data_IF_496705139058
#
_entry.id   IF_496705139058
#
_cell.length_a   1.000
_cell.length_b   1.000
_cell.length_c   1.000
_cell.angle_alpha   90.00
_cell.angle_beta   90.00
_cell.angle_gamma   90.00
#
_symmetry.space_group_name_H-M   'P 1'
#
loop_
_entity.id
_entity.type
_entity.pdbx_description
1 polymer ?
#
# COMPACT_ATOMS: atom_id res chain seq x y z
N UNK A 1 20.24 -3.41 -1.84
CA UNK A 1 19.73 -4.74 -2.63
C UNK A 1 20.39 -6.40 -1.42
N UNK A 2 20.05 -6.25 -0.20
CA UNK A 2 19.89 -7.16 0.57
C UNK A 2 19.38 -9.08 0.28
N UNK A 3 19.50 -10.27 1.08
CA UNK A 3 18.76 -10.94 1.03
C UNK A 3 17.16 -10.94 1.75
N UNK A 4 17.01 -9.77 2.50
CA UNK A 4 15.88 -9.02 2.83
C UNK A 4 15.31 -7.66 2.09
N UNK A 5 14.89 -8.29 1.25
CA UNK A 5 14.16 -6.93 0.52
C UNK A 5 12.72 -7.32 0.13
N UNK A 6 11.90 -6.46 -0.61
CA UNK A 6 10.66 -6.72 -1.27
C UNK A 6 10.71 -7.21 -2.92
N UNK A 7 11.73 -7.09 -3.14
CA UNK A 7 11.96 -8.02 -4.37
C UNK A 7 12.06 -9.70 -4.22
N UNK A 8 12.84 -9.98 -2.70
CA UNK A 8 12.91 -11.32 -2.36
C UNK A 8 11.97 -12.18 -1.56
N UNK A 9 10.91 -11.11 -1.10
CA UNK A 9 8.84 -10.95 -0.72
C UNK A 9 8.49 -11.83 -2.36
N UNK A 10 8.82 -10.74 -3.06
CA UNK A 10 8.14 -11.47 -4.63
C UNK A 10 8.43 -12.69 -5.03
N UNK A 11 10.02 -12.72 -5.23
CA UNK A 11 10.27 -14.29 -5.57
C UNK A 11 9.75 -15.17 -4.76
N UNK A 12 9.83 -15.30 -3.51
CA UNK A 12 9.10 -15.79 -2.73
C UNK A 12 7.84 -16.40 -2.87
N UNK A 13 7.17 -15.52 -2.99
CA UNK A 13 5.63 -15.93 -3.56
C UNK A 13 5.75 -16.19 -4.91
N UNK A 14 6.44 -16.16 -5.79
CA UNK A 14 6.33 -16.96 -6.92
C UNK A 14 6.84 -18.34 -6.85
N UNK A 15 7.54 -18.73 -5.99
CA UNK A 15 8.60 -19.88 -5.73
C UNK A 15 7.59 -20.67 -5.17
N UNK A 16 6.81 -19.88 -4.18
CA UNK A 16 5.96 -20.80 -3.12
C UNK A 16 4.90 -21.10 -3.19
N UNK A 17 3.97 -20.18 -4.03
CA UNK A 17 2.58 -19.87 -4.08
C UNK A 17 1.80 -19.51 -5.63
N UNK A 18 3.60 -19.50 -6.39
CA UNK A 18 2.54 -19.97 -7.80
C UNK A 18 1.87 -18.57 -8.47
N UNK A 19 2.63 -17.27 -7.62
CA UNK A 19 1.88 -15.95 -7.96
C UNK A 19 2.99 -16.36 -9.50
N UNK A 20 2.16 -15.09 -10.19
CA UNK A 20 2.97 -14.79 -11.57
C UNK A 20 3.46 -13.37 -11.30
N UNK A 21 4.85 -13.06 -12.15
CA UNK A 21 5.15 -12.17 -12.37
C UNK A 21 4.68 -11.12 -13.15
N UNK A 22 4.64 -9.71 -12.87
CA UNK A 22 4.32 -8.48 -13.88
C UNK A 22 5.91 -7.42 -14.05
N UNK A 23 6.02 -7.91 -15.01
CA UNK A 23 7.22 -6.73 -14.99
C UNK A 23 7.40 -5.68 -16.23
N UNK A 24 7.97 -4.30 -15.98
CA UNK A 24 8.42 -3.30 -16.64
C UNK A 24 9.60 -3.43 -16.78
N UNK A 25 10.24 -3.15 -17.85
CA UNK A 25 11.83 -2.80 -18.07
C UNK A 25 12.51 -3.97 -17.51
N UNK A 26 12.20 -4.86 -17.53
CA UNK A 26 12.92 -5.98 -16.97
C UNK A 26 12.80 -6.26 -15.21
N UNK A 27 12.33 -5.42 -14.49
CA UNK A 27 12.23 -5.17 -13.17
C UNK A 27 10.62 -5.93 -12.63
N UNK A 28 10.42 -6.69 -12.12
CA UNK A 28 9.68 -6.99 -11.38
C UNK A 28 8.57 -6.27 -10.65
N UNK A 29 7.74 -5.70 -11.05
CA UNK A 29 6.75 -4.24 -10.73
C UNK A 29 5.62 -5.08 -9.58
N UNK A 30 5.31 -5.94 -9.58
CA UNK A 30 4.14 -6.67 -9.20
C UNK A 30 3.91 -8.39 -9.07
N UNK A 31 2.84 -8.88 -8.70
CA UNK A 31 2.84 -10.08 -9.15
C UNK A 31 1.26 -10.21 -9.64
N UNK A 32 0.25 -11.49 -10.12
CA UNK A 32 -0.92 -11.88 -10.55
C UNK A 32 -0.81 -13.46 -10.32
N UNK A 33 -1.93 -13.20 -9.47
CA UNK A 33 -2.71 -14.69 -9.24
C UNK A 33 -4.51 -14.64 -9.78
N UNK A 34 -5.08 -15.38 -10.34
CA UNK A 34 -6.18 -15.51 -10.77
C UNK A 34 -6.73 -13.96 -11.05
N UNK A 35 -7.43 -13.58 -10.27
CA UNK A 35 -7.96 -11.96 -10.29
C UNK A 35 -7.26 -11.07 -9.59
N UNK A 36 -6.66 -11.45 -8.34
CA UNK A 36 -5.33 -10.35 -7.79
C UNK A 36 -4.92 -10.28 -7.98
N UNK A 37 -4.24 -9.12 -7.69
CA UNK A 37 -2.36 -8.25 -7.75
C UNK A 37 -1.96 -8.46 -6.65
N UNK A 38 -1.00 -8.30 -6.41
CA UNK A 38 0.40 -7.59 -5.76
C UNK A 38 1.22 -6.67 -6.26
N UNK A 39 1.24 -5.57 -6.02
CA UNK A 39 1.44 -4.40 -6.52
C UNK A 39 2.46 -3.45 -5.66
N UNK A 40 3.85 -3.12 -6.15
CA UNK A 40 4.89 -2.27 -5.40
C UNK A 40 4.07 -0.65 -5.60
N UNK A 41 3.75 0.01 -4.38
CA UNK A 41 3.60 1.38 -4.62
C UNK A 41 5.16 1.95 -4.44
N UNK A 42 5.43 3.12 -4.53
CA UNK A 42 6.48 3.93 -5.57
C UNK A 42 7.74 4.03 -4.02
N UNK A 43 7.58 3.61 -2.96
CA UNK A 43 7.89 3.94 -1.72
C UNK A 43 8.76 1.94 -1.59
N UNK A 44 8.15 0.87 -2.36
CA UNK A 44 8.26 -0.74 -2.18
C UNK A 44 7.41 -0.84 -1.17
N UNK A 45 6.03 0.13 -0.83
CA UNK A 45 4.90 -0.56 -0.40
C UNK A 45 4.43 -1.74 -0.75
N UNK A 46 4.15 -2.88 0.25
CA UNK A 46 3.53 -3.98 -0.69
C UNK A 46 2.14 -4.05 -0.71
N UNK A 47 1.35 -3.75 -1.58
CA UNK A 47 -0.22 -3.89 -1.89
C UNK A 47 -0.84 -5.13 -2.62
N UNK A 48 -1.62 -5.33 -1.54
CA UNK A 48 -2.80 -6.54 -2.05
C UNK A 48 -3.92 -5.68 -2.80
N UNK A 49 -4.10 -5.66 -4.30
CA UNK A 49 -5.43 -5.42 -5.06
C UNK A 49 -5.99 -6.85 -4.85
N UNK A 50 -6.81 -6.45 -4.31
CA UNK A 50 -7.91 -7.88 -3.95
C UNK A 50 -8.67 -8.44 -5.24
N UNK A 51 -9.49 -9.50 -5.62
CA UNK A 51 -10.04 -9.75 -6.30
C UNK A 51 -11.21 -9.17 -6.15
N UNK A 52 -12.34 -9.55 -7.66
CA UNK A 52 -14.04 -9.36 -7.39
C UNK A 52 -14.50 -10.34 -6.36
N UNK A 53 -15.05 -10.07 -5.50
CA UNK A 53 -15.38 -10.88 -4.75
C UNK A 53 -17.26 -10.50 -4.39
N UNK A 54 -17.86 -11.25 -3.58
CA UNK A 54 -19.25 -11.24 -3.93
C UNK A 54 -19.65 -11.21 -2.04
N UNK A 55 -18.82 -11.29 -1.57
CA UNK A 55 -18.77 -10.69 0.13
C UNK A 55 -17.73 -10.78 0.62
N UNK A 56 -18.09 -9.93 1.70
CA UNK A 56 -17.23 -9.75 3.11
C UNK A 56 -16.52 -11.19 3.82
N UNK A 57 -17.14 -12.05 3.94
CA UNK A 57 -16.21 -13.53 4.16
C UNK A 57 -15.03 -13.58 3.24
N UNK A 58 -15.09 -13.26 1.57
CA UNK A 58 -14.56 -13.96 0.79
C UNK A 58 -12.94 -13.17 0.69
N UNK A 59 -13.69 -11.48 1.11
CA UNK A 59 -12.78 -10.83 1.26
C UNK A 59 -11.56 -10.77 2.36
N UNK A 60 -12.56 -11.34 3.64
CA UNK A 60 -11.49 -11.97 4.84
C UNK A 60 -10.90 -13.18 4.50
N UNK A 61 -11.21 -13.49 3.76
CA UNK A 61 -10.31 -15.39 3.39
C UNK A 61 -9.46 -14.50 2.44
N UNK A 62 -9.73 -13.66 1.76
CA UNK A 62 -8.40 -12.93 0.88
C UNK A 62 -7.52 -12.23 2.22
N UNK A 63 -7.28 -11.68 2.49
CA UNK A 63 -6.14 -10.80 2.81
C UNK A 63 -6.14 -11.64 4.08
N UNK A 64 -6.59 -13.08 4.66
CA UNK A 64 -6.10 -13.81 5.67
C UNK A 64 -5.22 -15.01 4.75
N UNK A 65 -5.54 -15.24 3.67
CA UNK A 65 -4.86 -15.60 2.99
C UNK A 65 -3.55 -15.23 2.70
N UNK A 66 -3.71 -13.97 2.10
CA UNK A 66 -2.28 -13.08 1.51
C UNK A 66 -1.32 -12.77 2.83
N UNK A 67 -2.08 -12.44 3.97
CA UNK A 67 -1.17 -12.23 4.98
C UNK A 67 -0.36 -13.71 5.88
N UNK A 68 -0.85 -14.66 5.21
CA UNK A 68 -0.11 -16.21 5.68
C UNK A 68 0.76 -16.31 4.52
N UNK A 69 0.93 -16.27 3.29
CA UNK A 69 1.56 -16.38 2.19
C UNK A 69 3.07 -14.78 2.86
N UNK A 70 2.31 -14.28 2.60
CA UNK A 70 3.35 -12.73 2.62
C UNK A 70 4.14 -13.60 4.52
N UNK A 71 3.75 -13.78 5.42
CA UNK A 71 4.16 -13.91 6.67
C UNK A 71 5.24 -15.06 6.50
N UNK A 72 5.20 -16.12 5.71
CA UNK A 72 5.51 -17.35 5.30
C UNK A 72 6.89 -17.14 5.00
N UNK A 73 6.94 -15.94 3.59
CA UNK A 73 8.42 -15.68 3.12
C UNK A 73 9.02 -14.78 3.50
N UNK A 74 8.59 -13.89 4.51
CA UNK A 74 8.97 -13.17 5.62
C UNK A 74 9.61 -13.56 6.60
N UNK A 75 9.43 -15.00 7.41
CA UNK A 75 9.84 -15.58 7.88
C UNK A 75 11.10 -16.28 7.79
N UNK A 76 11.16 -16.49 6.86
CA UNK A 76 12.29 -17.08 5.86
C UNK A 76 13.21 -16.45 5.61
N UNK A 77 12.83 -14.76 5.31
CA UNK A 77 14.27 -14.12 5.01
C UNK A 77 14.42 -13.29 6.42
N UNK A 78 13.87 -13.50 7.07
CA UNK A 78 13.97 -12.50 8.51
C UNK A 78 13.43 -11.52 8.28
N UNK A 79 12.26 -10.42 7.42
CA UNK A 79 11.41 -9.84 7.30
C UNK A 79 10.12 -9.77 8.26
N UNK A 80 10.25 -8.60 8.10
CA UNK A 80 8.76 -8.59 9.22
C UNK A 80 7.63 -7.13 8.22
N UNK A 81 6.51 -7.26 8.26
CA UNK A 81 5.39 -6.85 7.96
C UNK A 81 4.62 -5.66 9.17
N UNK A 82 4.60 -4.67 8.64
CA UNK A 82 3.90 -3.66 10.01
C UNK A 82 3.18 -2.98 9.03
N UNK A 83 1.52 -2.80 9.65
CA UNK A 83 0.38 -2.00 9.30
C UNK A 83 0.43 -0.81 9.38
N UNK A 84 1.10 0.29 9.28
CA UNK A 84 1.12 1.43 9.76
C UNK A 84 0.73 2.52 8.76
N UNK A 85 0.27 3.44 9.21
CA UNK A 85 -0.47 4.82 7.94
C UNK A 85 0.86 5.53 7.20
N UNK A 86 2.51 5.31 8.03
CA UNK A 86 3.56 6.00 7.60
C UNK A 86 4.58 5.56 8.06
N UNK A 87 6.00 5.21 7.09
CA UNK A 87 7.02 4.78 7.83
C UNK A 87 7.54 5.75 8.89
N UNK A 88 7.71 4.69 9.71
CA UNK A 88 8.16 5.62 10.85
C UNK A 88 9.18 6.47 11.16
N UNK A 89 10.30 5.66 11.12
CA UNK A 89 11.45 5.84 11.07
C UNK A 89 12.24 6.41 10.26
N UNK A 90 12.57 5.66 8.54
CA UNK A 90 13.51 6.48 7.78
C UNK A 90 13.10 7.57 7.26
N UNK A 91 14.42 8.37 7.39
CA UNK A 91 14.46 9.87 6.45
C UNK A 91 13.91 9.88 5.13
N UNK A 92 12.99 10.44 4.68
CA UNK A 92 12.56 10.56 3.10
C UNK A 92 13.40 10.46 2.42
N UNK A 93 14.45 11.19 2.11
CA UNK A 93 15.92 10.60 1.39
C UNK A 93 15.83 9.31 1.39
N UNK A 94 15.83 8.54 2.48
CA UNK A 94 16.09 7.26 2.24
C UNK A 94 15.26 6.23 2.10
N UNK A 95 14.08 6.90 1.66
CA UNK A 95 12.79 6.17 1.01
C UNK A 95 13.42 5.30 -0.56
N UNK A 96 13.40 4.32 -0.78
CA UNK A 96 13.67 3.33 -2.14
C UNK A 96 12.70 4.31 -3.47
N UNK A 97 12.77 4.20 -4.15
CA UNK A 97 12.30 4.72 -5.05
C UNK A 97 11.68 3.41 -6.59
N UNK A 98 10.65 2.77 -6.54
CA UNK A 98 10.48 1.61 -7.07
C UNK A 98 10.66 1.71 -8.65
N UNK A 99 11.20 0.76 -9.75
CA UNK A 99 11.26 0.99 -11.10
C UNK A 99 9.87 1.52 -12.17
N UNK A 100 9.44 1.94 -11.33
CA UNK A 100 8.39 1.83 -12.25
C UNK A 100 8.39 3.46 -13.46
N UNK A 101 7.94 3.15 -14.65
CA UNK A 101 8.22 4.83 -15.22
C UNK A 101 7.00 5.77 -15.06
N UNK A 102 5.73 5.54 -14.41
CA UNK A 102 4.81 6.22 -14.07
C UNK A 102 5.70 7.05 -12.87
N UNK A 103 6.81 6.55 -12.25
CA UNK A 103 7.29 7.16 -10.81
C UNK A 103 8.16 8.17 -11.14
N UNK A 104 8.51 7.74 -12.16
CA UNK A 104 10.00 8.86 -13.02
C UNK A 104 9.11 10.45 -13.01
N UNK A 105 8.32 10.27 -13.69
CA UNK A 105 7.19 11.37 -14.21
C UNK A 105 6.49 12.11 -13.23
N UNK A 106 6.28 11.23 -12.14
CA UNK A 106 4.92 12.02 -10.50
C UNK A 106 6.27 12.20 -9.85
N UNK A 107 7.10 12.13 -9.09
CA UNK A 107 8.39 12.21 -8.31
C UNK A 107 8.34 14.05 -8.50
N UNK A 108 8.76 14.35 -10.08
CA UNK A 108 9.45 15.55 -9.76
C UNK A 108 8.28 16.35 -10.47
N UNK A 109 7.01 16.10 -10.52
CA UNK A 109 5.96 16.80 -10.76
C UNK A 109 5.41 16.91 -9.63
N UNK A 110 5.38 16.11 -8.13
CA UNK A 110 4.77 16.02 -7.01
C UNK A 110 5.97 17.44 -6.30
N UNK A 111 6.91 17.22 -6.45
CA UNK A 111 7.67 18.30 -6.14
C UNK A 111 7.79 20.06 -6.47
N UNK A 112 7.13 19.51 -7.83
CA UNK A 112 7.09 21.29 -8.64
C UNK A 112 5.64 21.58 -7.84
N UNK A 113 4.73 20.99 -7.41
CA UNK A 113 3.65 21.35 -6.99
C UNK A 113 3.38 21.62 -5.32
N UNK A 114 4.04 20.97 -4.66
CA UNK A 114 3.68 20.96 -3.15
C UNK A 114 5.14 20.39 -2.50
N UNK A 115 4.76 20.55 -1.42
CA UNK A 115 6.35 19.86 -0.66
C UNK A 115 5.53 18.64 0.08
N UNK A 116 5.03 17.55 0.26
CA UNK A 116 4.21 16.85 0.79
C UNK A 116 4.04 15.55 -0.01
N UNK A 117 3.73 15.94 -1.39
CA UNK A 117 3.20 14.91 -2.31
C UNK A 117 4.41 13.67 -1.90
N UNK A 118 5.25 14.13 -2.63
CA UNK A 118 6.43 12.70 -2.44
C UNK A 118 7.00 12.27 -0.99
N UNK A 119 6.39 12.87 -0.15
CA UNK A 119 6.21 11.87 1.34
C UNK A 119 5.16 11.45 1.19
N UNK A 120 3.86 11.55 0.53
CA UNK A 120 2.99 10.75 0.50
C UNK A 120 3.07 9.34 -0.23
N UNK A 121 3.65 9.68 -1.59
CA UNK A 121 4.08 8.85 -2.32
C UNK A 121 4.52 7.71 -1.64
N UNK A 122 5.82 8.25 -1.12
CA UNK A 122 6.67 7.41 -1.20
C UNK A 122 6.41 6.40 0.96
N UNK A 123 6.05 6.86 1.40
CA UNK A 123 5.64 7.01 2.86
C UNK A 123 4.73 6.31 3.42
N UNK A 124 3.66 6.59 2.77
CA UNK A 124 2.48 6.20 2.93
C UNK A 124 1.77 4.74 2.41
N UNK A 125 1.00 4.22 4.17
CA UNK A 125 0.03 2.93 3.61
C UNK A 125 -1.25 3.15 4.17
N UNK A 126 -2.18 2.08 3.33
CA UNK A 126 -3.71 2.47 3.69
C UNK A 126 -4.34 0.99 3.32
N UNK A 127 -5.54 1.25 4.12
CA UNK A 127 -6.71 0.21 3.49
C UNK A 127 -7.51 1.22 2.53
N UNK A 128 -7.88 0.87 1.74
CA UNK A 128 -8.53 1.78 0.69
C UNK A 128 -10.10 0.60 0.05
N UNK A 129 -10.86 1.45 0.53
CA UNK A 129 -12.42 0.73 0.32
C UNK A 129 -12.85 1.40 -0.87
N UNK A 130 -13.45 0.70 -2.10
CA UNK A 130 -13.92 0.99 -3.02
C UNK A 130 -15.49 1.23 -2.68
N UNK A 131 -16.01 1.86 -2.99
CA UNK A 131 -17.84 1.90 -3.32
C UNK A 131 -17.98 1.83 -4.55
N UNK A 132 -19.27 1.02 -4.92
CA UNK A 132 -20.14 0.82 -6.15
C UNK A 132 -21.03 1.93 -5.96
N UNK A 133 -21.93 2.15 -7.29
CA UNK A 133 -22.79 2.96 -6.93
C UNK A 133 -23.95 2.63 -8.21
N UNK A 134 -24.91 2.43 -8.50
CA UNK A 134 -26.20 2.31 -9.33
C UNK A 134 -26.30 3.65 -10.17
N UNK A 135 -26.38 4.77 -9.62
CA UNK A 135 -26.97 5.58 -10.31
C UNK A 135 -26.71 7.52 -9.71
N UNK A 136 -26.43 8.53 -10.64
CA UNK A 136 -26.02 9.86 -10.01
C UNK A 136 -26.65 10.22 -8.67
N UNK A 137 -27.69 9.98 -8.20
CA UNK A 137 -28.21 9.85 -6.93
C UNK A 137 -27.99 9.29 -5.97
N UNK A 138 -27.52 7.76 -6.12
CA UNK A 138 -26.66 7.09 -5.35
C UNK A 138 -25.29 7.79 -4.70
N UNK A 139 -24.62 7.88 -6.11
CA UNK A 139 -23.09 8.72 -6.20
C UNK A 139 -22.97 9.56 -5.15
N UNK A 140 -24.15 10.80 -5.18
CA UNK A 140 -24.18 11.72 -4.61
C UNK A 140 -24.32 11.58 -2.65
N UNK A 141 -25.33 10.76 -2.65
CA UNK A 141 -25.71 10.02 -1.55
C UNK A 141 -24.08 9.87 -0.37
N UNK A 142 -23.54 8.57 -1.26
CA UNK A 142 -22.25 7.61 -1.01
C UNK A 142 -21.10 9.46 -0.56
N UNK A 143 -21.10 10.02 -2.00
CA UNK A 143 -20.00 11.31 -1.60
C UNK A 143 -20.76 11.90 -0.45
N UNK A 144 -21.52 12.32 -0.35
CA UNK A 144 -22.03 12.83 1.16
C UNK A 144 -21.50 12.30 2.50
N UNK A 145 -22.09 11.00 2.40
CA UNK A 145 -22.03 10.12 3.66
C UNK A 145 -20.18 10.02 3.82
N UNK A 146 -19.59 9.72 2.88
CA UNK A 146 -18.10 9.18 3.15
C UNK A 146 -17.22 10.94 3.66
N UNK A 147 -18.01 11.65 2.82
CA UNK A 147 -17.17 13.20 3.47
C UNK A 147 -17.63 13.11 5.11
N UNK A 148 -18.75 12.78 4.98
CA UNK A 148 -19.11 13.16 6.58
C UNK A 148 -18.72 12.38 7.32
N UNK A 149 -18.00 11.28 7.00
CA UNK A 149 -17.57 10.30 7.75
C UNK A 149 -15.99 10.49 8.40
N UNK A 150 -15.73 10.96 7.50
CA UNK A 150 -14.29 11.24 7.39
C UNK A 150 -13.28 11.52 8.66
N UNK A 151 -13.74 12.26 9.32
CA UNK A 151 -13.41 12.63 10.33
C UNK A 151 -12.98 11.45 11.34
N UNK A 152 -14.28 10.77 11.73
CA UNK A 152 -14.57 9.94 12.41
C UNK A 152 -13.42 8.23 12.18
N UNK A 153 -13.07 8.26 10.49
CA UNK A 153 -12.88 7.42 9.99
C UNK A 153 -11.28 7.43 10.35
N UNK A 154 -10.88 8.87 10.31
CA UNK A 154 -9.37 8.92 10.28
C UNK A 154 -8.99 9.15 11.80
N UNK A 155 -9.69 9.58 12.84
CA UNK A 155 -10.15 9.26 14.20
C UNK A 155 -9.66 7.56 14.76
N UNK A 156 -10.86 6.42 13.99
CA UNK A 156 -10.41 5.51 14.20
C UNK A 156 -9.19 4.13 13.25
N UNK A 157 -8.82 5.02 12.40
CA UNK A 157 -7.78 4.40 11.53
C UNK A 157 -6.38 5.04 12.09
N UNK A 158 -6.08 5.77 12.72
CA UNK A 158 -5.17 6.57 13.20
C UNK A 158 -4.01 5.71 13.51
N UNK A 159 -3.09 5.66 12.88
CA UNK A 159 -1.92 4.37 12.57
C UNK A 159 -0.43 5.42 11.97
N UNK A 160 -0.44 6.86 12.44
CA UNK A 160 1.19 7.32 11.82
C UNK A 160 1.32 8.49 12.91
N UNK A 161 1.86 8.00 14.22
CA UNK A 161 2.45 8.98 15.10
C UNK A 161 3.48 9.61 14.80
N UNK A 162 4.33 8.79 14.25
CA UNK A 162 6.08 9.20 14.16
C UNK A 162 6.27 9.30 12.66
N UNK A 163 7.07 10.54 12.42
CA UNK A 163 8.08 10.83 11.74
C UNK A 163 9.06 11.15 11.66
N UNK A 164 9.98 10.20 10.57
CA UNK A 164 11.67 10.27 11.17
C UNK A 164 12.09 9.96 12.33
N UNK A 165 11.76 9.21 13.08
CA UNK A 165 11.90 8.83 14.12
C UNK A 165 11.48 9.63 15.89
N UNK A 166 10.63 10.38 15.08
CA UNK A 166 10.26 11.37 16.11
C UNK A 166 8.66 11.39 16.25
N UNK A 167 8.30 11.60 17.59
CA UNK A 167 6.58 11.94 18.13
C UNK A 167 6.55 13.16 17.06
N UNK A 168 5.30 13.31 16.28
CA UNK A 168 4.55 14.39 15.86
C UNK A 168 3.53 15.01 16.69
N UNK A 169 3.06 14.40 17.36
CA UNK A 169 2.05 14.76 18.24
C UNK A 169 0.43 14.50 17.59
N UNK A 170 0.41 14.32 16.32
CA UNK A 170 -0.58 13.70 15.56
C UNK A 170 -0.54 12.02 15.98
N UNK A 171 -2.00 11.82 15.95
CA UNK A 171 -2.21 10.10 15.96
C UNK A 171 -2.10 9.58 14.73
N UNK A 172 -2.65 10.47 13.43
CA UNK A 172 -2.68 10.69 12.11
C UNK A 172 -2.01 11.60 11.46
N UNK A 173 -0.72 11.19 11.66
CA UNK A 173 0.18 12.68 11.08
C UNK A 173 0.12 12.55 9.15
N UNK A 174 0.16 11.27 8.44
CA UNK A 174 -0.63 10.94 7.32
C UNK A 174 -1.61 11.98 6.71
N UNK A 175 -2.80 12.32 7.69
CA UNK A 175 -3.89 13.06 7.25
C UNK A 175 -3.82 14.47 7.41
N UNK A 176 -2.42 14.58 7.48
CA UNK A 176 -1.88 16.05 7.61
C UNK A 176 -1.19 17.21 6.34
#
# INVERSE_FOLDING_TARGET
QGDCSVLSVLKGLIDTFGWKPIEENKFIIGLNKDSANITLEPGGQLELSGALLDSVHETCLEVATHLAEVKTIADRIGAGFIGLGSAPEWKHKEMPIMPKDRYKLMAPYMEKVGSSGTKMMFRTCTVQVNLDYDSETDMIKKMRVGLALQPIATALFAASPFFEGKITGFKSYRSR
#
